data_IF_476989404142
#
_entry.id   IF_476989404142
#
_cell.length_a   1.000
_cell.length_b   1.000
_cell.length_c   1.000
_cell.angle_alpha   90.00
_cell.angle_beta   90.00
_cell.angle_gamma   90.00
#
_symmetry.space_group_name_H-M   'P 1'
#
loop_
_entity.id
_entity.type
_entity.pdbx_description
1 polymer ?
#
# COMPACT_ATOMS: atom_id res chain seq x y z
N UNK A 1 11.90 -21.72 -33.90
CA UNK A 1 12.71 -22.06 -32.74
C UNK A 1 11.18 -21.89 -31.99
N UNK A 2 10.96 -23.02 -30.46
CA UNK A 2 9.67 -22.93 -30.19
C UNK A 2 9.45 -21.07 -28.77
N UNK A 3 8.35 -21.00 -28.97
CA UNK A 3 8.23 -19.74 -28.08
C UNK A 3 8.85 -19.50 -26.78
N UNK A 4 9.03 -18.94 -25.57
CA UNK A 4 9.16 -19.08 -24.07
C UNK A 4 7.54 -19.00 -23.94
N UNK A 5 7.44 -20.26 -23.04
CA UNK A 5 5.85 -19.39 -21.94
C UNK A 5 5.80 -18.36 -21.54
N UNK A 6 4.75 -17.97 -21.89
CA UNK A 6 4.27 -16.52 -21.09
C UNK A 6 4.49 -16.64 -19.64
N UNK A 7 5.45 -15.56 -19.22
CA UNK A 7 5.65 -15.53 -17.94
C UNK A 7 3.90 -15.34 -17.29
N UNK A 8 4.05 -16.26 -16.36
CA UNK A 8 2.66 -15.65 -15.30
C UNK A 8 2.49 -14.70 -14.96
N UNK A 9 1.43 -14.00 -15.73
CA UNK A 9 1.08 -12.36 -15.25
C UNK A 9 0.37 -12.83 -13.92
N UNK A 10 1.18 -12.66 -13.22
CA UNK A 10 0.35 -12.97 -11.25
C UNK A 10 -0.60 -11.57 -11.55
N UNK A 11 -0.32 -10.20 -12.28
CA UNK A 11 -1.30 -9.97 -12.02
C UNK A 11 -2.71 -9.94 -12.44
N UNK A 12 -3.33 -10.56 -10.95
CA UNK A 12 -4.97 -11.02 -10.96
C UNK A 12 -5.74 -9.27 -10.39
N UNK A 13 -6.81 -9.21 -10.71
CA UNK A 13 -7.82 -8.29 -10.62
C UNK A 13 -7.72 -7.58 -8.88
N UNK A 14 -7.21 -8.52 -7.46
CA UNK A 14 -6.62 -8.33 -6.53
C UNK A 14 -5.29 -7.13 -6.82
N UNK A 15 -4.12 -7.70 -7.36
CA UNK A 15 -3.15 -6.83 -7.54
C UNK A 15 -3.26 -5.34 -7.88
N UNK A 16 -4.47 -5.25 -8.95
CA UNK A 16 -5.03 -3.35 -9.31
C UNK A 16 -5.61 -3.07 -8.28
N UNK A 17 -6.35 -3.55 -7.20
CA UNK A 17 -6.91 -2.81 -6.32
C UNK A 17 -5.52 -2.92 -5.46
N UNK A 18 -5.29 -3.64 -4.99
CA UNK A 18 -3.12 -3.07 -3.88
C UNK A 18 -2.87 -2.02 -3.97
N UNK A 19 -2.69 -2.05 -5.46
CA UNK A 19 -1.90 -0.69 -5.95
C UNK A 19 -2.65 0.74 -6.12
N UNK A 20 -4.23 0.29 -5.78
CA UNK A 20 -5.46 1.69 -5.93
C UNK A 20 -5.32 1.62 -4.43
N UNK A 21 -4.72 1.09 -3.51
CA UNK A 21 -5.07 1.32 -1.76
C UNK A 21 -3.91 1.51 -1.31
N UNK A 22 -2.63 1.18 -2.11
CA UNK A 22 -0.88 2.20 -1.87
C UNK A 22 -1.02 3.50 -2.28
N UNK A 23 -1.45 3.58 -3.21
CA UNK A 23 -1.90 4.89 -3.28
C UNK A 23 -2.49 5.77 -2.77
N UNK A 24 -3.75 5.18 -1.90
CA UNK A 24 -4.76 6.14 -1.29
C UNK A 24 -3.39 6.28 0.04
N UNK A 25 -3.29 5.62 0.53
CA UNK A 25 -1.60 5.73 1.82
C UNK A 25 -0.82 6.51 1.28
N UNK A 26 -0.21 6.56 0.15
CA UNK A 26 0.97 7.53 0.01
C UNK A 26 0.09 9.02 -0.15
N UNK A 27 -1.02 8.88 -1.04
CA UNK A 27 -1.63 10.56 -0.87
C UNK A 27 -2.14 10.95 0.15
N UNK A 28 -2.89 10.30 1.46
CA UNK A 28 -3.04 10.59 2.74
C UNK A 28 -1.60 11.19 3.44
N UNK A 29 -0.85 10.08 3.38
CA UNK A 29 0.49 11.14 3.75
C UNK A 29 1.05 12.27 3.11
N UNK A 30 0.88 12.36 2.00
CA UNK A 30 1.55 13.40 1.31
C UNK A 30 0.62 14.51 1.61
N UNK A 31 -0.53 14.61 1.61
CA UNK A 31 -1.73 15.95 2.16
C UNK A 31 -1.71 15.80 3.29
N UNK A 32 -1.53 15.21 4.21
CA UNK A 32 -1.94 15.36 5.95
C UNK A 32 -0.46 15.16 6.41
N UNK A 33 0.71 14.96 5.94
CA UNK A 33 1.65 14.33 6.87
C UNK A 33 2.05 13.63 7.34
N UNK A 34 3.41 13.26 7.85
CA UNK A 34 3.41 11.66 8.41
C UNK A 34 2.23 11.21 9.80
N UNK A 35 1.81 10.69 9.41
CA UNK A 35 1.03 9.73 10.31
C UNK A 35 1.13 8.42 11.32
N UNK A 36 0.57 8.09 12.12
CA UNK A 36 0.59 6.81 12.86
C UNK A 36 -0.07 5.80 11.82
N UNK A 37 0.29 4.54 12.06
CA UNK A 37 -0.39 3.49 11.55
C UNK A 37 -2.07 3.59 11.68
N UNK A 38 -2.38 3.52 13.12
CA UNK A 38 -3.85 3.61 13.44
C UNK A 38 -4.62 4.37 12.74
N UNK A 39 -4.19 6.11 12.68
CA UNK A 39 -4.59 7.43 12.12
C UNK A 39 -4.64 7.30 10.81
N UNK A 40 -3.65 6.62 10.17
CA UNK A 40 -3.48 6.70 8.76
C UNK A 40 -4.92 5.68 8.23
N UNK A 41 -4.81 5.01 8.84
CA UNK A 41 -6.08 4.23 8.65
C UNK A 41 -7.28 4.52 8.25
N UNK A 42 -8.11 4.88 9.28
CA UNK A 42 -8.65 6.03 9.93
C UNK A 42 -8.81 7.31 8.65
N UNK A 43 -7.98 7.53 8.30
CA UNK A 43 -7.86 8.52 7.45
C UNK A 43 -8.30 7.92 5.82
N UNK A 44 -8.07 6.83 5.90
CA UNK A 44 -7.67 6.37 4.22
C UNK A 44 -9.37 5.33 4.57
N UNK A 45 -10.14 5.48 5.42
CA UNK A 45 -11.22 4.54 5.89
C UNK A 45 -11.48 3.47 5.64
N UNK A 46 -9.79 2.67 5.74
CA UNK A 46 -9.52 1.50 6.02
C UNK A 46 -10.31 0.51 7.00
N UNK A 47 -10.73 0.87 7.80
CA UNK A 47 -11.95 0.37 8.62
C UNK A 47 -12.99 -0.24 7.51
N UNK A 48 -13.44 0.63 6.94
CA UNK A 48 -14.47 -0.57 5.34
C UNK A 48 -13.66 -0.89 4.63
N UNK A 49 -12.41 -0.96 4.74
CA UNK A 49 -12.14 -1.84 3.61
C UNK A 49 -12.35 -3.77 4.06
N UNK A 50 -12.05 -4.43 3.13
CA UNK A 50 -12.16 -6.03 3.88
C UNK A 50 -11.13 -6.50 5.16
N UNK A 51 -10.88 -7.31 5.71
CA UNK A 51 -9.83 -7.55 6.61
C UNK A 51 -8.54 -7.63 7.03
N UNK A 52 -7.67 -7.28 6.89
CA UNK A 52 -6.08 -7.31 6.89
C UNK A 52 -5.65 -6.43 5.94
N UNK A 53 -6.43 -5.92 5.37
CA UNK A 53 -5.93 -5.29 3.83
C UNK A 53 -5.29 -3.93 3.72
N UNK A 54 -5.20 -2.96 4.58
CA UNK A 54 -4.96 -2.04 5.16
C UNK A 54 -3.21 -2.05 5.54
N UNK A 55 -3.07 -3.60 6.34
CA UNK A 55 -1.73 -4.03 6.78
C UNK A 55 -1.00 -4.88 5.71
N UNK A 56 -1.73 -5.42 4.81
CA UNK A 56 -1.07 -5.69 3.15
C UNK A 56 -0.59 -4.62 2.43
N UNK A 57 -1.70 -3.82 1.86
CA UNK A 57 -1.30 -2.60 1.19
C UNK A 57 -0.33 -1.90 2.02
N UNK A 58 -0.29 -1.49 3.25
CA UNK A 58 0.90 -0.85 3.66
C UNK A 58 2.25 -1.84 3.57
N UNK A 59 2.02 -2.92 4.00
CA UNK A 59 3.35 -4.13 3.67
C UNK A 59 4.17 -3.71 2.22
N UNK A 60 3.08 -3.54 0.75
CA UNK A 60 3.72 -3.65 -0.22
C UNK A 60 3.85 -2.28 -0.28
N UNK A 61 3.54 -1.05 -0.06
CA UNK A 61 3.75 0.42 0.22
C UNK A 61 5.46 0.31 0.78
N UNK A 62 5.65 -0.58 2.03
CA UNK A 62 6.64 -0.30 2.81
C UNK A 62 7.63 -0.76 1.97
N UNK A 63 7.68 -1.99 1.28
CA UNK A 63 8.24 -3.16 0.06
C UNK A 63 8.66 -2.64 -0.80
N UNK A 64 8.02 -1.74 -1.65
CA UNK A 64 7.94 -0.92 -2.87
C UNK A 64 8.89 0.23 -2.56
N UNK A 65 9.25 1.11 -1.25
CA UNK A 65 9.83 2.17 -0.99
C UNK A 65 8.87 3.23 -1.21
N UNK A 66 7.71 3.38 -1.40
CA UNK A 66 6.73 4.05 -1.57
C UNK A 66 6.77 5.00 -0.01
N UNK A 67 6.71 3.82 1.32
CA UNK A 67 6.36 4.01 2.32
C UNK A 67 7.64 4.14 3.78
N UNK A 68 8.13 5.72 4.38
CA UNK A 68 9.15 4.84 5.12
C UNK A 68 8.55 4.68 6.65
N UNK A 69 8.83 3.86 7.21
CA UNK A 69 8.67 4.14 8.98
C UNK A 69 9.81 5.00 9.88
N UNK A 70 9.11 5.78 10.04
CA UNK A 70 10.38 6.82 11.20
C UNK A 70 10.16 5.95 12.47
N UNK A 71 11.52 6.50 12.90
CA UNK A 71 12.02 5.95 13.98
C UNK A 71 11.66 6.70 15.50
N UNK A 72 10.08 7.48 15.23
CA UNK A 72 9.11 8.31 16.05
C UNK A 72 7.76 7.32 15.76
N UNK A 73 7.79 5.65 15.04
CA UNK A 73 7.10 5.14 14.91
C UNK A 73 5.47 5.69 13.66
N UNK A 74 6.23 7.12 12.95
CA UNK A 74 5.48 7.69 12.10
C UNK A 74 5.97 6.66 10.67
N UNK A 75 4.64 6.57 9.91
CA UNK A 75 4.72 6.66 9.02
C UNK A 75 5.61 7.73 7.67
N UNK A 76 5.74 7.94 6.86
CA UNK A 76 6.11 9.20 5.56
C UNK A 76 6.20 8.56 4.51
N UNK A 77 6.01 9.30 3.83
CA UNK A 77 5.71 9.38 1.88
C UNK A 77 7.24 9.23 1.86
N UNK A 78 7.38 8.81 0.62
CA UNK A 78 9.34 8.73 0.10
C UNK A 78 9.40 10.34 -1.01
#
# INVERSE_FOLDING_TARGET
>A
MPMPPPKASTEGPRDRQVFHEMGQIVRALEANGPAGPDDLAKEVGAPYWEKDRFDRALSFAVADGLVTRGTDGLLHPV
#
